data_IF_516784994719
#
_entry.id   IF_516784994719
#
_cell.length_a   1.000
_cell.length_b   1.000
_cell.length_c   1.000
_cell.angle_alpha   90.00
_cell.angle_beta   90.00
_cell.angle_gamma   90.00
#
_symmetry.space_group_name_H-M   'P 1'
#
loop_
_entity.id
_entity.type
_entity.pdbx_description
1 polymer ?
#
# COMPACT_ATOMS: atom_id res chain seq x y z
N UNK A 1 30.11 -43.95 -29.37
CA UNK A 1 28.60 -43.87 -30.67
C UNK A 1 27.39 -44.05 -29.37
N UNK A 2 27.50 -45.46 -29.59
CA UNK A 2 26.08 -46.32 -29.16
C UNK A 2 25.72 -46.02 -27.60
N UNK A 3 27.13 -45.64 -26.50
CA UNK A 3 26.69 -45.45 -25.47
C UNK A 3 26.39 -43.76 -25.12
N UNK A 4 27.27 -42.77 -25.68
CA UNK A 4 26.88 -41.61 -25.86
C UNK A 4 25.51 -40.88 -26.07
N UNK A 5 24.48 -41.85 -26.92
CA UNK A 5 23.23 -41.55 -27.26
C UNK A 5 22.86 -42.06 -26.13
N UNK A 6 22.60 -43.01 -25.51
CA UNK A 6 22.13 -43.96 -24.37
C UNK A 6 21.83 -42.63 -23.29
N UNK A 7 23.37 -41.88 -23.09
CA UNK A 7 23.41 -41.05 -22.24
C UNK A 7 22.41 -39.18 -22.19
N UNK A 8 22.30 -39.16 -23.42
CA UNK A 8 22.06 -37.84 -24.11
C UNK A 8 20.45 -38.11 -24.37
N UNK A 9 19.79 -39.31 -24.54
CA UNK A 9 18.56 -39.78 -24.54
C UNK A 9 17.90 -39.99 -22.74
N UNK A 10 18.81 -40.79 -21.93
CA UNK A 10 18.54 -40.54 -20.43
C UNK A 10 18.75 -38.84 -19.81
N UNK A 11 19.52 -38.40 -20.40
CA UNK A 11 19.40 -36.62 -19.90
C UNK A 11 18.33 -36.15 -20.37
N UNK A 12 17.69 -35.57 -22.35
CA UNK A 12 16.76 -35.55 -22.07
C UNK A 12 15.15 -35.94 -21.76
N UNK A 13 15.16 -37.46 -21.23
CA UNK A 13 13.83 -37.67 -20.59
C UNK A 13 13.99 -37.07 -19.34
N UNK A 14 15.37 -37.06 -17.89
CA UNK A 14 15.57 -36.43 -17.20
C UNK A 14 14.96 -34.93 -17.46
N UNK A 15 15.15 -34.11 -17.78
CA UNK A 15 14.91 -32.60 -18.12
C UNK A 15 13.51 -32.39 -18.38
N UNK A 16 13.07 -33.77 -19.49
CA UNK A 16 11.66 -33.62 -19.79
C UNK A 16 11.01 -34.21 -18.31
N UNK A 17 10.99 -34.85 -17.58
CA UNK A 17 10.47 -34.96 -16.73
C UNK A 17 10.04 -33.88 -15.77
N UNK A 18 11.27 -33.40 -15.29
CA UNK A 18 11.25 -31.92 -14.30
C UNK A 18 11.04 -31.30 -15.03
N UNK A 19 10.33 -30.85 -16.64
CA UNK A 19 9.51 -29.62 -16.60
C UNK A 19 8.08 -29.93 -16.45
N UNK A 20 8.06 -31.38 -16.75
CA UNK A 20 6.36 -31.93 -16.66
C UNK A 20 6.32 -31.89 -15.12
N UNK A 21 7.25 -31.92 -13.89
CA UNK A 21 6.91 -32.17 -12.55
C UNK A 21 6.95 -30.06 -12.25
N UNK A 22 7.45 -29.72 -12.73
CA UNK A 22 7.68 -28.05 -12.42
C UNK A 22 5.95 -27.17 -13.08
N UNK A 23 5.37 -28.30 -14.18
CA UNK A 23 4.67 -27.73 -14.81
C UNK A 23 3.60 -28.18 -13.59
N UNK A 24 3.01 -29.58 -13.53
CA UNK A 24 2.01 -30.03 -12.58
C UNK A 24 1.95 -29.29 -11.08
N UNK A 25 3.75 -28.44 -10.47
CA UNK A 25 3.82 -28.26 -9.58
C UNK A 25 2.62 -26.54 -9.40
N UNK A 26 3.30 -26.11 -10.84
CA UNK A 26 2.79 -24.62 -10.69
C UNK A 26 0.89 -24.34 -11.08
N UNK A 27 0.66 -25.73 -11.76
CA UNK A 27 -0.95 -25.72 -12.15
C UNK A 27 -1.24 -25.78 -10.55
N UNK A 28 -0.97 -27.01 -9.56
CA UNK A 28 -1.17 -27.29 -8.39
C UNK A 28 -1.31 -25.80 -7.51
N UNK A 29 -0.79 -25.45 -7.75
CA UNK A 29 -0.19 -24.05 -6.85
C UNK A 29 -1.17 -23.11 -7.07
N UNK A 30 -1.38 -22.82 -8.44
CA UNK A 30 -2.15 -21.90 -9.12
C UNK A 30 -3.93 -21.96 -8.96
N UNK A 31 -4.24 -23.69 -8.60
CA UNK A 31 -5.44 -24.07 -7.97
C UNK A 31 -5.72 -24.00 -6.56
N UNK A 32 -4.48 -23.99 -5.62
CA UNK A 32 -4.39 -23.81 -3.93
C UNK A 32 -4.54 -22.26 -4.13
N UNK A 33 -3.98 -21.30 -4.45
CA UNK A 33 -4.18 -19.75 -4.44
C UNK A 33 -5.81 -19.50 -5.07
N UNK A 34 -6.33 -20.22 -5.62
CA UNK A 34 -7.89 -20.00 -6.14
C UNK A 34 -8.72 -20.13 -4.95
N UNK A 35 -9.52 -18.94 -5.01
CA UNK A 35 -10.76 -19.05 -3.47
C UNK A 35 -11.66 -20.56 -3.76
N UNK A 36 -11.77 -20.85 -2.93
CA UNK A 36 -12.63 -22.88 -2.63
C UNK A 36 -13.69 -22.10 -3.23
N UNK A 37 -14.55 -20.79 -2.82
CA UNK A 37 -15.59 -20.49 -3.52
C UNK A 37 -15.49 -19.63 -4.87
N UNK A 38 -16.65 -20.30 -5.36
CA UNK A 38 -16.19 -19.79 -6.92
C UNK A 38 -16.83 -18.29 -7.26
N UNK A 39 -17.72 -17.79 -6.32
CA UNK A 39 -18.01 -16.69 -7.11
C UNK A 39 -17.12 -15.61 -6.78
N UNK A 40 -15.91 -15.35 -5.78
CA UNK A 40 -15.27 -14.93 -4.95
C UNK A 40 -13.86 -15.17 -6.23
N UNK A 41 -13.26 -16.13 -6.79
CA UNK A 41 -12.39 -16.35 -7.85
C UNK A 41 -12.95 -15.64 -9.09
N UNK A 42 -14.23 -15.12 -9.20
CA UNK A 42 -14.63 -15.11 -10.72
C UNK A 42 -14.46 -13.02 -9.84
N UNK A 43 -14.13 -12.80 -9.39
CA UNK A 43 -14.65 -11.23 -8.90
C UNK A 43 -13.13 -10.79 -8.55
N UNK A 44 -12.25 -11.68 -8.47
CA UNK A 44 -10.79 -11.23 -7.78
C UNK A 44 -9.87 -11.72 -8.56
N UNK A 45 -9.19 -11.54 -9.46
CA UNK A 45 -8.02 -12.01 -10.14
C UNK A 45 -6.97 -12.54 -9.64
N UNK A 46 -6.30 -13.52 -9.68
CA UNK A 46 -5.39 -13.42 -8.65
C UNK A 46 -4.24 -13.21 -9.44
N UNK A 47 -3.91 -13.23 -10.66
CA UNK A 47 -2.98 -12.91 -11.65
C UNK A 47 -2.66 -11.54 -11.38
N UNK A 48 -1.29 -11.29 -10.81
CA UNK A 48 -0.81 -10.03 -10.50
C UNK A 48 0.00 -9.23 -11.53
N UNK A 49 -0.53 -8.54 -12.57
CA UNK A 49 0.54 -7.72 -13.61
C UNK A 49 1.45 -6.92 -13.29
N UNK A 50 2.61 -7.07 -13.72
CA UNK A 50 3.65 -6.34 -12.86
C UNK A 50 3.85 -5.27 -13.72
N UNK A 51 3.42 -5.14 -15.28
CA UNK A 51 3.57 -3.94 -15.54
C UNK A 51 3.09 -3.15 -15.74
N UNK A 52 1.71 -2.95 -14.37
CA UNK A 52 1.14 -1.86 -14.57
C UNK A 52 1.64 -0.79 -13.64
N UNK A 53 1.50 0.26 -14.04
CA UNK A 53 1.80 1.76 -13.41
C UNK A 53 1.79 2.00 -12.25
N UNK A 54 2.82 2.02 -11.42
CA UNK A 54 2.72 2.54 -10.05
C UNK A 54 3.19 3.96 -9.43
N UNK A 55 2.74 4.58 -8.36
CA UNK A 55 3.61 5.80 -8.29
C UNK A 55 3.29 6.64 -8.87
N UNK A 56 2.25 7.08 -9.77
CA UNK A 56 1.98 7.83 -10.65
C UNK A 56 2.17 9.15 -10.25
N UNK A 57 1.71 10.41 -11.28
CA UNK A 57 1.44 11.74 -10.69
C UNK A 57 -0.16 12.08 -9.77
N UNK A 58 -0.56 10.90 -10.71
CA UNK A 58 -2.22 10.80 -10.09
C UNK A 58 -1.89 10.64 -8.72
N UNK A 59 -1.35 9.52 -8.52
CA UNK A 59 -1.25 8.74 -7.05
C UNK A 59 -1.24 10.13 -5.85
N UNK A 60 0.07 10.58 -6.58
CA UNK A 60 1.10 11.28 -5.76
C UNK A 60 -0.08 12.95 -4.90
N UNK A 61 -0.61 13.24 -5.91
CA UNK A 61 -1.54 14.44 -6.13
C UNK A 61 -2.55 14.19 -5.35
N UNK A 62 -3.52 13.06 -5.38
CA UNK A 62 -4.84 12.72 -4.54
C UNK A 62 -4.39 12.04 -3.40
N UNK A 63 -3.43 11.24 -2.90
CA UNK A 63 -2.52 11.12 -2.09
C UNK A 63 -2.49 11.73 -0.81
N UNK A 64 -1.74 13.03 -1.13
CA UNK A 64 -1.19 14.12 -0.76
C UNK A 64 -2.31 14.52 -0.10
N UNK A 65 -3.55 15.39 -0.81
CA UNK A 65 -4.56 16.07 -0.57
C UNK A 65 -5.38 15.37 -0.05
N UNK A 66 -5.75 14.15 -0.08
CA UNK A 66 -6.67 13.67 1.13
C UNK A 66 -6.02 13.54 2.46
N UNK A 67 -4.74 12.84 2.35
CA UNK A 67 -4.29 13.01 4.15
C UNK A 67 -4.10 14.08 3.92
N UNK A 68 -3.76 15.36 3.96
CA UNK A 68 -3.92 16.82 4.50
C UNK A 68 -5.44 16.89 5.07
N UNK A 69 -6.15 16.37 3.78
CA UNK A 69 -7.70 17.06 4.63
C UNK A 69 -8.03 15.99 5.91
N UNK A 70 -7.48 14.53 6.06
CA UNK A 70 -8.26 13.68 7.26
C UNK A 70 -7.45 13.88 7.81
N UNK A 71 -6.06 14.00 7.92
CA UNK A 71 -4.97 14.45 8.84
C UNK A 71 -5.59 15.94 9.35
N UNK A 72 -6.07 16.44 8.92
CA UNK A 72 -6.36 17.98 9.65
C UNK A 72 -7.69 17.66 10.70
N UNK A 73 -8.53 17.46 9.75
CA UNK A 73 -10.28 17.47 10.26
C UNK A 73 -9.89 15.89 11.47
N UNK A 74 -9.61 15.09 11.49
CA UNK A 74 -8.83 14.23 12.66
C UNK A 74 -8.11 14.96 13.95
N UNK A 75 -7.14 15.77 13.51
CA UNK A 75 -6.41 16.34 14.56
C UNK A 75 -7.05 17.57 14.84
N UNK A 76 -7.89 18.53 14.22
CA UNK A 76 -8.91 19.76 14.75
C UNK A 76 -10.17 19.32 15.27
N UNK A 77 -10.76 17.92 15.51
CA UNK A 77 -11.89 17.94 16.05
C UNK A 77 -11.12 16.91 17.29
N UNK A 78 -10.17 16.09 17.62
CA UNK A 78 -9.08 16.19 18.50
C UNK A 78 -9.42 16.04 20.07
N UNK A 79 -9.22 17.48 20.15
CA UNK A 79 -9.63 18.17 21.65
C UNK A 79 -10.64 18.65 22.21
N UNK A 80 -11.85 18.04 21.08
CA UNK A 80 -12.88 18.62 21.33
C UNK A 80 -13.64 17.57 22.57
N UNK A 81 -14.99 18.20 22.83
CA UNK A 81 -16.02 17.68 23.84
C UNK A 81 -16.66 16.23 23.12
N UNK A 82 -16.88 16.56 22.12
CA UNK A 82 -17.46 15.32 21.06
C UNK A 82 -16.69 15.06 19.79
N UNK A 83 -15.61 14.54 20.02
CA UNK A 83 -14.70 14.67 18.54
C UNK A 83 -15.39 13.34 17.67
N UNK A 84 -15.24 14.41 16.59
CA UNK A 84 -15.57 13.48 14.79
C UNK A 84 -14.65 13.25 14.50
N UNK A 85 -14.20 11.92 14.52
CA UNK A 85 -13.13 11.33 13.01
C UNK A 85 -13.46 10.95 12.13
N UNK A 86 -12.94 10.89 10.65
CA UNK A 86 -13.36 10.92 9.17
C UNK A 86 -12.65 9.41 9.38
N UNK A 87 -13.25 8.49 8.74
CA UNK A 87 -12.92 7.03 8.42
C UNK A 87 -11.98 7.08 7.38
N UNK A 88 -10.57 6.46 6.68
CA UNK A 88 -10.09 6.32 5.71
C UNK A 88 -10.99 5.56 4.64
N UNK A 89 -11.69 4.62 4.94
CA UNK A 89 -12.63 4.41 4.40
C UNK A 89 -13.45 5.25 3.23
N UNK A 90 -14.01 7.04 3.70
CA UNK A 90 -14.40 7.71 3.15
C UNK A 90 -13.37 7.84 1.96
N UNK A 91 -11.82 8.27 2.00
CA UNK A 91 -11.65 8.56 0.98
C UNK A 91 -11.28 7.30 0.10
N UNK A 92 -11.30 5.84 0.60
CA UNK A 92 -11.08 5.04 -0.40
C UNK A 92 -12.63 4.49 -1.75
N UNK A 93 -13.47 5.33 -0.81
CA UNK A 93 -15.01 5.45 -1.73
C UNK A 93 -14.86 6.84 -2.77
N UNK A 94 -14.22 7.90 -2.24
CA UNK A 94 -14.07 8.75 -3.10
C UNK A 94 -12.83 8.97 -3.78
N UNK A 95 -11.71 8.00 -3.93
CA UNK A 95 -10.54 7.78 -4.35
C UNK A 95 -10.76 7.47 -5.97
N UNK A 96 -12.29 6.48 -6.29
CA UNK A 96 -12.39 5.49 -7.32
C UNK A 96 -12.90 6.66 -8.88
N UNK A 97 -13.92 7.33 -8.04
CA UNK A 97 -14.15 8.05 -9.36
C UNK A 97 -13.56 9.45 -9.45
N UNK A 98 -13.07 9.94 -8.20
CA UNK A 98 -11.99 10.92 -9.01
C UNK A 98 -10.81 10.33 -9.75
N UNK A 99 -10.21 9.27 -9.15
CA UNK A 99 -8.72 8.76 -10.34
C UNK A 99 -9.37 8.58 -11.72
N UNK A 100 -10.52 7.93 -11.70
CA UNK A 100 -11.26 7.75 -13.10
C UNK A 100 -11.86 9.28 -14.26
N UNK A 101 -12.25 10.26 -12.91
CA UNK A 101 -12.14 11.95 -13.94
C UNK A 101 -10.89 12.03 -13.77
N UNK A 102 -10.05 12.07 -13.88
CA UNK A 102 -8.57 12.46 -13.57
C UNK A 102 -7.73 11.91 -14.61
N UNK A 103 -8.34 10.51 -14.75
CA UNK A 103 -7.92 9.71 -16.01
C UNK A 103 -8.23 10.24 -17.11
N UNK A 104 -9.40 11.19 -17.24
CA UNK A 104 -9.82 11.64 -18.32
C UNK A 104 -9.56 13.07 -18.49
N UNK A 105 -9.66 13.95 -18.06
CA UNK A 105 -8.96 15.07 -17.83
C UNK A 105 -7.77 15.36 -18.15
N UNK A 106 -6.71 14.33 -17.80
CA UNK A 106 -5.40 14.77 -17.84
C UNK A 106 -4.69 14.52 -18.82
N UNK A 107 -3.79 15.66 -19.80
CA UNK A 107 -3.17 14.93 -20.98
C UNK A 107 -2.09 13.69 -21.23
N UNK A 108 -2.61 13.15 -21.69
CA UNK A 108 -1.77 11.77 -22.28
C UNK A 108 -0.26 12.55 -22.05
N UNK A 109 0.46 11.31 -21.21
CA UNK A 109 2.22 11.43 -21.23
C UNK A 109 2.67 11.16 -19.83
N UNK A 110 3.72 11.88 -19.60
CA UNK A 110 4.13 11.37 -18.09
C UNK A 110 2.90 11.44 -16.65
N UNK A 111 2.33 12.59 -16.87
CA UNK A 111 0.84 12.85 -15.88
C UNK A 111 0.32 12.15 -15.87
N UNK A 112 -0.42 11.03 -17.01
CA UNK A 112 -1.39 10.18 -17.31
C UNK A 112 -0.90 8.85 -18.13
N UNK A 113 -0.16 8.11 -17.65
CA UNK A 113 0.45 7.16 -18.73
C UNK A 113 -0.56 5.98 -18.71
N UNK A 114 -1.76 5.81 -18.07
CA UNK A 114 -2.80 5.08 -18.81
C UNK A 114 -4.12 5.01 -17.99
N UNK A 115 -5.13 4.27 -18.09
CA UNK A 115 -6.06 4.03 -17.40
C UNK A 115 -5.76 3.74 -16.03
N UNK A 116 -6.74 4.64 -14.66
CA UNK A 116 -6.98 4.77 -13.39
C UNK A 116 -6.71 3.09 -13.00
N UNK A 117 -5.66 2.83 -12.46
CA UNK A 117 -5.83 1.03 -12.25
C UNK A 117 -5.59 0.75 -10.77
N UNK A 118 -5.97 -0.34 -10.20
CA UNK A 118 -6.48 -0.88 -8.94
C UNK A 118 -5.26 -0.57 -8.28
N UNK A 119 -3.92 -1.14 -8.53
CA UNK A 119 -2.67 -0.47 -7.80
C UNK A 119 -2.83 0.78 -7.28
N UNK A 120 -2.94 1.73 -8.38
CA UNK A 120 -2.85 3.24 -7.90
C UNK A 120 -4.45 3.67 -6.90
N UNK A 121 -5.17 2.86 -6.56
CA UNK A 121 -6.56 3.17 -6.07
C UNK A 121 -6.43 2.65 -4.45
N UNK A 122 -5.42 1.58 -5.20
CA UNK A 122 -5.47 0.65 -3.32
C UNK A 122 -4.04 1.36 -2.52
N UNK A 123 -3.44 1.58 -3.56
CA UNK A 123 -1.92 2.79 -2.99
C UNK A 123 -2.55 4.25 -2.36
N UNK A 124 -3.26 4.85 -2.92
CA UNK A 124 -4.11 6.03 -2.39
C UNK A 124 -4.71 5.98 -1.29
N UNK A 125 -5.51 4.86 -1.36
CA UNK A 125 -5.88 4.42 -0.30
C UNK A 125 -5.46 3.84 1.30
N UNK A 126 -4.40 3.01 1.26
CA UNK A 126 -3.31 2.75 1.82
C UNK A 126 -2.58 4.16 2.74
N UNK A 127 -2.33 5.32 1.42
CA UNK A 127 -1.17 6.35 1.86
C UNK A 127 -2.26 6.64 2.97
N UNK A 128 -3.52 7.09 2.79
CA UNK A 128 -4.54 8.05 3.29
C UNK A 128 -4.68 7.36 4.62
N UNK A 129 -4.85 5.71 4.59
CA UNK A 129 -5.29 5.72 6.00
C UNK A 129 -3.71 5.23 6.77
N UNK A 130 -2.69 5.59 6.34
CA UNK A 130 -1.56 5.58 7.16
C UNK A 130 -1.45 7.10 7.75
N UNK A 131 -2.38 8.30 6.99
CA UNK A 131 -2.22 9.60 7.25
C UNK A 131 -3.59 9.98 8.71
N UNK A 132 -4.38 8.74 8.63
CA UNK A 132 -5.70 9.25 9.26
C UNK A 132 -5.22 9.07 10.85
N UNK A 133 -4.41 8.83 11.53
CA UNK A 133 -4.11 8.82 12.75
C UNK A 133 -3.66 10.00 13.23
N UNK A 134 -4.33 10.74 14.89
CA UNK A 134 -4.03 11.19 15.24
C UNK A 134 -2.24 11.54 16.15
N UNK A 135 -1.14 12.20 15.94
CA UNK A 135 -0.41 12.25 16.32
C UNK A 135 -0.25 11.99 17.66
N UNK A 136 0.39 10.77 18.46
CA UNK A 136 0.01 11.23 20.01
C UNK A 136 0.64 11.58 21.23
N UNK A 137 2.03 11.87 20.59
CA UNK A 137 2.97 12.84 20.44
C UNK A 137 2.44 14.24 21.15
N UNK A 138 1.43 14.89 20.39
CA UNK A 138 0.93 15.86 20.72
C UNK A 138 -0.36 16.06 21.95
N UNK A 139 -0.66 15.23 22.76
CA UNK A 139 -1.14 15.26 24.02
C UNK A 139 0.09 15.24 25.19
N UNK A 140 1.22 14.89 24.99
CA UNK A 140 2.60 14.71 25.71
C UNK A 140 3.08 16.55 26.12
N UNK A 141 3.01 16.71 24.73
CA UNK A 141 3.56 18.37 24.70
C UNK A 141 2.35 19.50 25.20
N UNK A 142 0.75 19.10 25.08
CA UNK A 142 -0.09 19.40 25.57
C UNK A 142 0.18 19.42 27.29
N UNK A 143 0.30 18.07 27.64
CA UNK A 143 0.37 18.18 28.85
C UNK A 143 1.55 18.77 29.85
N UNK A 144 2.76 18.96 29.15
CA UNK A 144 3.73 19.85 29.17
C UNK A 144 3.74 20.96 29.65
N UNK A 145 2.93 21.19 28.36
CA UNK A 145 2.89 23.37 28.62
C UNK A 145 1.77 23.66 29.44
N UNK A 146 0.43 22.73 29.73
CA UNK A 146 -0.25 22.93 30.67
C UNK A 146 -0.38 22.85 32.05
N UNK A 147 0.02 21.35 32.14
CA UNK A 147 0.48 20.79 33.75
C UNK A 147 1.42 21.46 34.09
N UNK A 148 3.06 21.20 33.34
CA UNK A 148 4.34 21.87 33.89
C UNK A 148 4.72 22.70 33.57
N UNK A 149 3.65 23.55 32.66
CA UNK A 149 4.74 25.14 32.19
C UNK A 149 5.88 25.06 31.92
N UNK A 150 6.33 24.17 31.08
CA UNK A 150 7.63 23.82 30.56
C UNK A 150 7.48 24.49 29.05
N UNK A 151 8.04 24.81 28.49
CA UNK A 151 8.28 24.99 26.62
C UNK A 151 9.57 24.85 26.17
N UNK A 152 9.35 23.85 26.02
CA UNK A 152 10.76 23.45 25.16
C UNK A 152 11.24 24.51 23.77
N UNK A 153 10.04 24.97 23.33
CA UNK A 153 10.02 25.59 22.20
C UNK A 153 9.47 25.04 20.58
N UNK A 154 8.89 25.92 19.58
CA UNK A 154 8.20 24.76 18.85
C UNK A 154 9.15 24.38 17.49
N UNK A 155 10.27 23.93 17.75
CA UNK A 155 11.50 23.00 17.09
C UNK A 155 11.20 22.11 17.69
N UNK A 156 11.85 22.13 18.98
CA UNK A 156 11.89 20.77 20.02
C UNK A 156 10.38 19.76 19.80
N UNK A 157 9.40 20.94 20.23
CA UNK A 157 7.85 20.09 20.09
C UNK A 157 7.89 19.55 18.81
N UNK A 158 7.97 20.11 17.58
CA UNK A 158 8.00 19.61 15.90
C UNK A 158 8.79 18.09 15.91
N UNK A 159 10.28 18.18 16.28
CA UNK A 159 10.71 17.21 16.21
C UNK A 159 10.81 16.40 16.78
N UNK A 160 9.45 16.68 18.25
CA UNK A 160 9.51 15.48 18.86
C UNK A 160 8.23 14.20 18.03
N UNK A 161 6.80 15.15 17.65
CA UNK A 161 5.98 14.79 17.21
C UNK A 161 6.68 13.86 15.88
N UNK A 162 7.80 14.61 14.96
CA UNK A 162 8.11 14.04 13.72
C UNK A 162 8.65 12.95 14.42
N UNK A 163 9.92 12.83 15.10
CA UNK A 163 10.31 11.27 15.54
C UNK A 163 9.27 10.53 15.87
N UNK A 164 8.17 10.99 16.74
CA UNK A 164 7.07 9.71 17.01
C UNK A 164 6.56 9.08 15.92
N UNK A 165 6.45 9.94 14.46
CA UNK A 165 6.03 9.38 13.45
C UNK A 165 6.81 8.31 12.83
N UNK A 166 8.00 8.97 12.56
CA UNK A 166 9.12 7.83 11.83
C UNK A 166 9.54 6.47 12.31
N UNK A 167 9.07 6.76 13.82
CA UNK A 167 9.83 4.98 14.78
C UNK A 167 8.86 4.28 14.26
N UNK A 168 7.81 4.62 14.29
CA UNK A 168 7.10 3.37 13.53
C UNK A 168 7.24 2.71 12.31
N UNK A 169 7.01 3.75 11.20
CA UNK A 169 7.87 3.12 9.61
C UNK A 169 9.17 2.68 10.31
N UNK A 170 10.81 3.50 10.76
CA UNK A 170 11.53 2.59 10.70
C UNK A 170 11.55 1.03 11.62
N UNK A 171 10.76 1.16 12.53
CA UNK A 171 10.47 -0.37 13.10
C UNK A 171 10.18 -1.63 11.99
N UNK A 172 9.06 -1.00 11.43
CA UNK A 172 8.62 -2.19 10.38
C UNK A 172 9.53 -2.29 9.34
N UNK A 173 10.60 -0.97 9.11
CA UNK A 173 11.88 -1.50 8.60
C UNK A 173 12.31 -2.92 8.08
N UNK A 174 12.64 -2.37 10.14
CA UNK A 174 13.88 -3.55 10.46
C UNK A 174 13.15 -4.78 10.61
N UNK A 175 12.09 -4.89 10.82
CA UNK A 175 11.44 -6.02 11.06
C UNK A 175 10.73 -7.14 9.84
N UNK A 176 11.43 -6.36 8.48
CA UNK A 176 10.87 -6.65 7.23
C UNK A 176 11.65 -8.16 6.83
N UNK A 177 12.59 -8.16 7.32
CA UNK A 177 13.35 -9.27 7.06
C UNK A 177 12.46 -10.49 7.91
N UNK A 178 11.24 -10.59 9.08
CA UNK A 178 10.86 -11.71 9.45
C UNK A 178 9.91 -11.52 9.15
N UNK A 179 9.30 -11.02 8.91
CA UNK A 179 7.68 -11.19 8.45
C UNK A 179 8.00 -12.17 6.48
#
# INVERSE_FOLDING_TARGET
MASEQKHEYAEKQYYDDEKHDIEKSSVALDEEENSPIPEVAAIVSNKDDPSLPVMTFRYWFMAVIFSIILSFFNQFFWFRTHPMTINALVIQLLSYPIGKFMARVLPSGFMNPGPFNVKEHVLVSLTANCAAGTAYAVDIVVIQKVFYHEDFGFGANLLLIFCTQMLGYGMAGVLRRYL
#
